data_IF_135129319322
#
_entry.id   IF_135129319322
#
_cell.length_a   1.000
_cell.length_b   1.000
_cell.length_c   1.000
_cell.angle_alpha   90.00
_cell.angle_beta   90.00
_cell.angle_gamma   90.00
#
_symmetry.space_group_name_H-M   'P 1'
#
loop_
_entity.id
_entity.type
_entity.pdbx_description
1 polymer ?
#
# COMPACT_ATOMS: atom_id res chain seq x y z
N UNK A 1 3.53 -2.44 -5.94
CA UNK A 1 4.75 -2.17 -5.33
C UNK A 1 5.80 -2.47 -6.97
N UNK A 2 6.78 -1.13 -7.40
CA UNK A 2 7.55 -1.11 -8.19
C UNK A 2 8.87 -1.84 -7.75
N UNK A 3 9.43 -2.69 -7.90
CA UNK A 3 10.63 -3.79 -7.79
C UNK A 3 12.07 -3.46 -8.93
N UNK A 4 11.80 -3.21 -10.05
CA UNK A 4 12.93 -2.54 -10.85
C UNK A 4 14.46 -2.09 -10.50
N UNK A 5 14.06 -1.52 -9.52
CA UNK A 5 15.07 -0.79 -9.07
C UNK A 5 16.04 -1.61 -7.96
N UNK A 6 15.25 -2.74 -7.74
CA UNK A 6 15.92 -4.27 -6.80
C UNK A 6 16.73 -5.48 -7.91
N UNK A 7 16.40 -5.45 -9.37
CA UNK A 7 17.26 -6.23 -9.97
C UNK A 7 18.46 -6.31 -10.35
N UNK A 8 18.99 -5.88 -9.92
CA UNK A 8 20.62 -5.56 -9.59
C UNK A 8 20.74 -7.41 -9.54
N UNK A 9 21.77 -7.80 -10.35
CA UNK A 9 22.32 -9.10 -9.90
C UNK A 9 22.19 -10.30 -8.83
N UNK A 10 20.90 -10.55 -8.40
CA UNK A 10 20.96 -11.44 -7.07
C UNK A 10 20.14 -12.02 -7.93
N UNK A 11 20.11 -13.63 -8.54
CA UNK A 11 19.30 -14.80 -8.45
C UNK A 11 17.55 -14.27 -9.32
N UNK A 12 17.58 -14.00 -10.54
CA UNK A 12 16.45 -14.59 -11.15
C UNK A 12 14.96 -14.32 -11.35
N UNK A 13 14.48 -13.78 -10.62
CA UNK A 13 13.25 -13.16 -9.94
C UNK A 13 12.57 -12.48 -11.04
N UNK A 14 12.00 -12.91 -12.28
CA UNK A 14 10.99 -12.19 -13.09
C UNK A 14 10.06 -11.42 -12.89
N UNK A 15 9.61 -11.06 -11.12
CA UNK A 15 8.58 -10.21 -11.13
C UNK A 15 9.37 -8.57 -10.93
N UNK A 16 9.11 -7.69 -11.80
CA UNK A 16 9.17 -6.41 -11.53
C UNK A 16 8.04 -5.81 -11.01
N UNK A 17 6.99 -5.72 -10.71
CA UNK A 17 6.01 -5.10 -10.61
C UNK A 17 4.58 -5.70 -9.98
N UNK A 18 4.33 -5.78 -8.72
CA UNK A 18 2.70 -6.09 -8.72
C UNK A 18 1.70 -4.79 -7.75
N UNK A 19 0.78 -4.76 -7.77
CA UNK A 19 -0.56 -4.21 -7.43
C UNK A 19 -1.83 -4.81 -7.41
N UNK A 20 -2.69 -4.24 -6.75
CA UNK A 20 -4.38 -4.53 -6.55
C UNK A 20 -4.46 -3.57 -7.32
N UNK A 21 -5.68 -3.93 -8.20
CA UNK A 21 -6.80 -2.82 -8.44
C UNK A 21 -7.44 -2.34 -7.78
N UNK A 22 -8.26 -1.35 -7.69
CA UNK A 22 -8.44 -0.47 -7.07
C UNK A 22 -9.76 -0.87 -5.93
N UNK A 23 -10.40 -1.75 -6.27
CA UNK A 23 -11.39 -2.39 -5.61
C UNK A 23 -11.03 -4.00 -5.01
N UNK A 24 -9.38 -4.00 -5.03
CA UNK A 24 -9.30 -5.62 -4.70
C UNK A 24 -9.59 -7.00 -4.90
N UNK A 25 -10.39 -6.37 -6.55
CA UNK A 25 -11.16 -7.98 -6.65
C UNK A 25 -9.80 -8.65 -7.90
N UNK A 26 -8.66 -8.04 -7.98
CA UNK A 26 -7.29 -8.17 -9.24
C UNK A 26 -6.26 -7.81 -8.26
N UNK A 27 -5.34 -8.38 -8.97
CA UNK A 27 -3.69 -8.44 -8.80
C UNK A 27 -3.43 -8.20 -10.22
N UNK A 28 -2.77 -6.88 -10.72
CA UNK A 28 -1.70 -7.48 -11.40
C UNK A 28 -0.18 -7.31 -11.65
N UNK A 29 0.26 -7.81 -11.92
CA UNK A 29 1.85 -8.60 -11.99
C UNK A 29 2.47 -8.25 -13.10
N UNK A 30 3.76 -7.17 -13.62
CA UNK A 30 4.92 -6.91 -14.36
C UNK A 30 6.05 -7.87 -14.37
N UNK A 31 6.23 -7.99 -15.38
CA UNK A 31 7.35 -9.13 -15.69
C UNK A 31 8.94 -8.86 -16.32
N UNK A 32 9.48 -9.32 -16.20
CA UNK A 32 10.52 -9.36 -17.44
C UNK A 32 10.14 -9.58 -18.78
N UNK A 33 8.97 -10.97 -18.77
CA UNK A 33 8.74 -11.53 -20.05
C UNK A 33 7.29 -10.66 -19.98
N UNK A 34 6.61 -10.19 -19.77
CA UNK A 34 5.19 -9.47 -19.77
C UNK A 34 4.71 -9.08 -18.40
N UNK A 35 3.14 -8.70 -18.67
CA UNK A 35 2.14 -8.92 -17.85
C UNK A 35 1.13 -9.75 -17.53
N UNK A 36 0.33 -10.04 -16.32
CA UNK A 36 -0.53 -10.91 -15.67
C UNK A 36 -1.33 -10.16 -14.80
N UNK A 37 -2.88 -10.59 -14.99
CA UNK A 37 -3.80 -10.34 -14.22
C UNK A 37 -4.31 -11.57 -13.70
N UNK A 38 -4.50 -11.73 -11.99
CA UNK A 38 -5.03 -12.86 -11.18
C UNK A 38 -6.23 -11.97 -10.48
N UNK A 39 -7.77 -13.17 -10.62
CA UNK A 39 -8.93 -13.12 -9.94
C UNK A 39 -8.43 -13.35 -8.38
N UNK A 40 -8.67 -12.54 -7.62
CA UNK A 40 -8.67 -12.73 -6.22
C UNK A 40 -10.05 -13.01 -5.74
N UNK A 41 -11.06 -13.26 -6.32
CA UNK A 41 -12.65 -14.19 -5.57
C UNK A 41 -12.41 -15.68 -5.01
N UNK A 42 -11.57 -16.17 -4.92
CA UNK A 42 -11.11 -17.34 -4.00
C UNK A 42 -9.68 -17.30 -3.45
N UNK A 43 -9.82 -18.31 -2.31
CA UNK A 43 -8.64 -18.53 -1.11
C UNK A 43 -7.65 -19.52 -2.25
N UNK A 44 -8.53 -20.66 -2.21
CA UNK A 44 -7.61 -21.88 -3.04
C UNK A 44 -6.83 -22.02 -4.00
N UNK A 45 -7.35 -20.42 -5.12
CA UNK A 45 -7.11 -20.73 -6.37
C UNK A 45 -6.43 -19.44 -6.83
N UNK A 46 -5.35 -19.55 -7.23
CA UNK A 46 -4.93 -17.62 -7.90
C UNK A 46 -5.22 -18.36 -9.35
N UNK A 47 -6.27 -17.43 -9.88
CA UNK A 47 -6.94 -17.43 -10.92
C UNK A 47 -6.26 -16.35 -11.98
N UNK A 48 -5.55 -17.10 -13.56
CA UNK A 48 -4.87 -16.40 -14.32
C UNK A 48 -6.07 -15.71 -15.17
N UNK A 49 -6.59 -14.42 -15.18
CA UNK A 49 -7.39 -13.41 -16.66
C UNK A 49 -6.73 -13.53 -17.44
N UNK A 50 -5.60 -12.93 -17.39
CA UNK A 50 -4.93 -12.26 -18.62
C UNK A 50 -3.52 -12.42 -18.57
N UNK A 51 -2.74 -12.91 -19.53
CA UNK A 51 -1.03 -12.97 -19.50
C UNK A 51 -1.04 -12.50 -20.85
N UNK A 52 -0.11 -11.09 -21.52
CA UNK A 52 0.14 -10.77 -22.22
C UNK A 52 2.14 -10.78 -22.16
N UNK A 53 2.54 -11.26 -23.06
CA UNK A 53 3.80 -11.73 -23.01
C UNK A 53 4.75 -11.04 -24.40
N UNK A 54 3.73 -9.89 -24.75
CA UNK A 54 4.37 -8.90 -25.97
C UNK A 54 5.47 -8.05 -25.39
N UNK A 55 5.07 -7.25 -24.03
CA UNK A 55 5.71 -6.34 -23.41
C UNK A 55 6.67 -6.55 -22.56
N UNK A 56 8.44 -6.15 -23.00
CA UNK A 56 8.98 -6.91 -22.19
C UNK A 56 9.28 -5.92 -20.99
N UNK A 57 10.19 -6.10 -19.76
CA UNK A 57 10.44 -5.53 -18.91
C UNK A 57 9.25 -4.65 -18.39
N UNK A 58 8.19 -5.37 -17.76
CA UNK A 58 7.18 -4.33 -17.71
C UNK A 58 7.24 -3.59 -15.84
N UNK A 59 7.59 -2.65 -15.70
CA UNK A 59 7.76 -2.31 -14.24
C UNK A 59 6.60 -1.34 -13.90
N UNK A 60 5.18 -0.82 -14.66
CA UNK A 60 4.54 -0.33 -14.03
C UNK A 60 3.31 -1.15 -14.95
N UNK A 61 2.26 -2.05 -14.56
CA UNK A 61 0.73 -2.25 -14.93
C UNK A 61 -0.27 -2.14 -14.15
N UNK A 62 -0.89 -0.68 -14.48
CA UNK A 62 -2.22 -0.74 -13.30
C UNK A 62 -3.96 -0.60 -14.43
N UNK A 63 -4.48 -1.47 -14.00
CA UNK A 63 -5.54 -2.33 -14.35
C UNK A 63 -6.93 -1.08 -13.57
N UNK A 64 -7.40 -0.49 -14.66
CA UNK A 64 -9.02 0.30 -14.12
C UNK A 64 -9.89 -0.69 -13.68
N UNK A 65 -10.05 -0.81 -12.84
CA UNK A 65 -10.93 -2.09 -12.04
C UNK A 65 -10.80 -3.14 -12.50
N UNK A 66 -12.00 -3.56 -12.67
CA UNK A 66 -12.98 -4.27 -13.48
C UNK A 66 -12.99 -4.65 -15.39
N UNK A 67 -12.36 -3.47 -15.29
CA UNK A 67 -12.32 -2.69 -17.02
C UNK A 67 -11.09 -3.44 -17.82
N UNK A 68 -10.87 -3.60 -19.16
CA UNK A 68 -9.93 -3.58 -19.90
C UNK A 68 -9.19 -2.93 -20.29
N UNK A 69 -9.17 -1.82 -19.71
CA UNK A 69 -8.39 -0.72 -19.52
C UNK A 69 -7.17 -1.05 -19.06
N UNK A 70 -5.98 -0.74 -19.38
CA UNK A 70 -4.94 -1.34 -18.72
C UNK A 70 -3.74 0.03 -19.02
N UNK A 71 -3.00 0.66 -18.32
CA UNK A 71 -1.74 1.32 -18.84
C UNK A 71 -0.38 0.53 -18.24
N UNK A 72 0.70 1.23 -19.04
CA UNK A 72 2.01 0.28 -18.95
C UNK A 72 2.69 1.15 -19.46
N UNK A 73 3.86 0.97 -18.60
CA UNK A 73 5.00 1.25 -18.23
C UNK A 73 5.95 0.30 -18.45
N UNK A 74 7.14 -0.01 -19.63
CA UNK A 74 8.07 -0.66 -19.77
C UNK A 74 9.41 -0.01 -19.56
N UNK A 75 10.51 -0.10 -18.83
CA UNK A 75 12.03 -0.62 -18.47
C UNK A 75 12.68 -0.10 -20.15
N UNK A 76 12.68 -0.54 -20.96
CA UNK A 76 12.25 -0.30 -22.32
C UNK A 76 12.54 1.17 -22.90
N UNK A 77 11.55 1.47 -22.00
CA UNK A 77 10.69 2.67 -22.47
C UNK A 77 10.11 3.83 -21.44
N UNK A 78 10.79 4.20 -20.81
CA UNK A 78 10.60 4.52 -19.27
C UNK A 78 9.95 5.95 -18.88
N UNK A 79 9.98 6.65 -20.01
CA UNK A 79 9.15 7.61 -20.18
C UNK A 79 8.09 7.94 -20.90
N UNK A 80 7.64 6.32 -21.25
CA UNK A 80 6.44 6.34 -22.17
C UNK A 80 5.24 5.22 -21.94
N UNK A 81 4.23 6.04 -21.81
CA UNK A 81 3.42 5.63 -20.83
C UNK A 81 2.47 5.03 -22.61
N UNK A 82 2.17 3.43 -21.95
CA UNK A 82 1.11 3.05 -23.19
C UNK A 82 -0.58 2.51 -22.49
N UNK A 83 -1.72 3.19 -23.03
CA UNK A 83 -2.79 2.50 -22.71
C UNK A 83 -3.25 1.72 -23.42
N UNK A 84 -4.06 0.79 -23.08
CA UNK A 84 -4.42 -0.28 -23.97
C UNK A 84 -5.83 -0.87 -23.36
N UNK A 85 -6.18 -1.65 -24.46
CA UNK A 85 -7.52 -2.23 -23.79
C UNK A 85 -7.11 -3.71 -24.58
N UNK A 86 -7.03 -4.61 -23.07
CA UNK A 86 -5.60 -5.58 -23.04
C UNK A 86 -6.70 -7.04 -23.80
N UNK A 87 -8.15 -7.21 -23.68
CA UNK A 87 -8.85 -7.69 -24.38
C UNK A 87 -8.80 -7.73 -25.38
N UNK A 88 -9.13 -6.97 -26.54
CA UNK A 88 -9.13 -6.59 -28.07
C UNK A 88 -7.45 -6.55 -28.41
N UNK A 89 -6.85 -6.46 -27.33
CA UNK A 89 -5.28 -6.21 -27.73
C UNK A 89 -4.72 -5.25 -28.87
N UNK A 90 -5.54 -3.97 -28.33
CA UNK A 90 -5.33 -2.82 -28.84
C UNK A 90 -5.11 -1.02 -28.70
N UNK A 91 -4.06 -0.61 -28.81
CA UNK A 91 -3.59 0.64 -28.19
C UNK A 91 -4.83 1.62 -28.47
N UNK A 92 -5.11 2.29 -27.03
CA UNK A 92 -5.69 3.42 -26.78
C UNK A 92 -4.97 4.57 -26.75
N UNK A 93 -4.03 4.54 -26.67
CA UNK A 93 -2.88 5.70 -26.95
C UNK A 93 -1.71 5.62 -26.18
N UNK A 94 -0.59 6.66 -26.65
CA UNK A 94 0.76 6.31 -26.08
C UNK A 94 1.25 8.00 -25.94
N UNK A 95 1.51 8.32 -24.77
CA UNK A 95 2.06 9.09 -24.71
C UNK A 95 3.79 9.11 -23.70
N UNK A 96 4.03 10.43 -24.58
CA UNK A 96 5.97 10.11 -23.64
C UNK A 96 6.29 11.56 -23.05
N UNK A 97 6.91 11.46 -21.72
CA UNK A 97 7.37 12.11 -20.70
C UNK A 97 8.30 13.33 -20.71
N UNK A 98 8.58 14.04 -20.06
CA UNK A 98 10.09 15.10 -19.94
C UNK A 98 10.80 13.56 -18.90
N UNK A 99 10.33 13.23 -18.22
CA UNK A 99 11.26 12.17 -17.46
C UNK A 99 10.10 10.90 -16.78
N UNK A 100 11.41 10.20 -16.44
CA UNK A 100 11.07 8.90 -16.14
C UNK A 100 9.65 8.75 -15.22
N UNK A 101 9.06 8.15 -15.78
CA UNK A 101 7.60 7.58 -15.22
C UNK A 101 7.24 6.86 -13.61
N UNK A 102 7.55 7.15 -12.67
CA UNK A 102 7.36 6.43 -11.40
C UNK A 102 6.21 6.22 -10.92
N UNK A 103 5.43 6.38 -11.12
CA UNK A 103 4.07 5.71 -10.36
C UNK A 103 2.76 5.74 -11.59
N UNK A 104 1.80 5.35 -11.91
CA UNK A 104 0.79 5.66 -12.74
C UNK A 104 -0.82 5.65 -11.64
N UNK A 105 -1.80 6.31 -11.60
CA UNK A 105 -2.91 5.86 -10.69
C UNK A 105 -4.16 5.75 -11.21
N UNK A 106 -5.04 5.29 -11.54
CA UNK A 106 -6.50 5.12 -11.94
C UNK A 106 -7.76 5.58 -10.96
N UNK A 107 -8.19 6.38 -11.76
CA UNK A 107 -9.68 6.05 -11.17
C UNK A 107 -10.95 6.84 -12.27
N UNK A 108 -12.23 6.65 -11.97
CA UNK A 108 -13.07 6.56 -13.66
C UNK A 108 -12.99 7.55 -13.86
N UNK A 109 -12.46 8.62 -13.37
CA UNK A 109 -12.14 9.97 -14.44
C UNK A 109 -10.45 10.37 -14.45
N UNK A 110 -10.05 9.60 -14.28
CA UNK A 110 -8.63 10.42 -14.00
C UNK A 110 -7.52 9.08 -14.19
N UNK A 111 -6.41 9.52 -14.68
CA UNK A 111 -5.55 8.80 -15.08
C UNK A 111 -4.14 10.16 -14.66
N UNK A 112 -3.46 9.50 -13.80
CA UNK A 112 -2.34 10.22 -13.09
C UNK A 112 -1.07 9.71 -13.45
N UNK A 113 -0.11 10.50 -13.77
CA UNK A 113 1.41 10.27 -13.87
C UNK A 113 2.07 11.20 -13.17
N UNK A 114 2.52 10.20 -12.07
CA UNK A 114 3.90 10.60 -11.45
C UNK A 114 5.07 10.53 -11.70
N UNK A 115 6.10 11.68 -11.96
CA UNK A 115 7.76 11.72 -12.54
C UNK A 115 7.52 12.51 -10.88
N UNK A 116 9.39 12.66 -10.89
CA UNK A 116 9.82 13.23 -9.99
C UNK A 116 9.66 14.23 -9.42
N UNK A 117 9.75 15.86 -10.08
CA UNK A 117 9.37 16.87 -9.95
C UNK A 117 8.09 17.04 -10.35
N UNK A 118 7.14 16.59 -11.26
CA UNK A 118 5.81 16.57 -11.85
C UNK A 118 4.92 15.58 -11.69
N UNK A 119 3.41 15.87 -11.75
CA UNK A 119 2.42 15.19 -11.73
C UNK A 119 1.89 15.78 -13.12
N UNK A 120 1.42 14.72 -13.95
CA UNK A 120 0.11 15.12 -14.99
C UNK A 120 -1.18 14.48 -15.14
N UNK A 121 -2.01 15.14 -14.88
CA UNK A 121 -3.71 14.87 -14.61
C UNK A 121 -4.43 14.60 -16.05
N UNK A 122 -4.50 13.72 -16.31
CA UNK A 122 -5.45 12.91 -17.61
C UNK A 122 -6.88 12.41 -17.49
N UNK A 123 -7.85 13.20 -18.51
CA UNK A 123 -9.38 12.56 -18.31
C UNK A 123 -9.03 11.13 -18.84
N UNK A 124 -9.64 10.18 -17.79
CA UNK A 124 -9.41 8.80 -17.95
C UNK A 124 -10.47 8.25 -19.52
N UNK A 125 -11.42 9.44 -20.22
CA UNK A 125 -12.59 9.09 -21.23
C UNK A 125 -11.61 9.28 -22.57
N UNK A 126 -10.66 10.45 -22.77
CA UNK A 126 -10.38 10.99 -23.79
C UNK A 126 -8.25 10.73 -24.27
N UNK A 127 -7.83 10.79 -22.59
CA UNK A 127 -6.60 10.69 -22.58
C UNK A 127 -6.02 11.86 -22.55
N UNK A 128 -6.67 12.93 -22.50
CA UNK A 128 -6.01 14.35 -23.04
C UNK A 128 -5.29 14.93 -21.39
N UNK A 129 -4.34 15.37 -21.81
CA UNK A 129 -3.77 16.14 -20.25
C UNK A 129 -4.74 17.68 -19.81
N UNK A 130 -5.26 17.26 -18.66
CA UNK A 130 -6.20 18.37 -18.32
C UNK A 130 -5.49 19.44 -17.58
N UNK A 131 -4.56 18.91 -16.72
CA UNK A 131 -3.54 19.55 -16.03
C UNK A 131 -2.08 18.92 -15.62
N UNK A 132 -0.86 19.80 -15.77
CA UNK A 132 0.33 19.40 -15.01
C UNK A 132 0.41 20.23 -13.48
N UNK A 133 0.74 19.44 -13.11
CA UNK A 133 1.51 20.11 -11.49
C UNK A 133 2.82 19.78 -11.59
N UNK A 134 3.89 21.43 -11.95
CA UNK A 134 4.92 21.66 -11.61
C UNK A 134 5.79 21.69 -10.73
N UNK A 135 6.76 21.60 -10.87
CA UNK A 135 8.09 21.97 -9.72
C UNK A 135 7.28 21.33 -7.98
N UNK A 136 6.90 20.60 -8.25
CA UNK A 136 6.73 19.49 -6.99
C UNK A 136 8.06 19.37 -5.96
N UNK A 137 8.24 19.35 -5.06
CA UNK A 137 9.33 18.44 -4.17
C UNK A 137 9.77 17.24 -4.75
N UNK A 138 11.02 17.35 -4.96
CA UNK A 138 11.63 16.04 -5.14
C UNK A 138 10.86 14.49 -4.61
N UNK A 139 10.47 13.37 -5.48
CA UNK A 139 9.68 12.60 -5.18
C UNK A 139 10.12 11.47 -5.69
N UNK A 140 11.47 10.83 -5.29
CA UNK A 140 12.31 9.95 -6.40
C UNK A 140 11.34 8.33 -5.93
N UNK A 141 10.45 8.49 -5.05
CA UNK A 141 9.97 7.18 -4.90
C UNK A 141 8.32 7.07 -5.42
N UNK A 142 8.47 8.14 -6.21
CA UNK A 142 7.14 8.45 -7.17
C UNK A 142 5.37 8.28 -6.48
N UNK A 143 5.66 8.67 -4.79
CA UNK A 143 5.08 8.49 -3.83
C UNK A 143 3.70 9.51 -4.08
N UNK A 144 2.36 9.04 -4.33
CA UNK A 144 1.05 9.45 -4.62
C UNK A 144 -0.06 8.52 -4.62
N UNK A 145 -1.24 9.27 -4.29
CA UNK A 145 -2.37 8.48 -3.86
C UNK A 145 -3.66 8.94 -4.83
N UNK A 146 -4.04 8.10 -5.22
CA UNK A 146 -5.80 8.89 -5.90
C UNK A 146 -6.74 7.90 -4.92
N UNK A 147 -7.77 8.95 -4.76
CA UNK A 147 -8.79 8.38 -4.28
C UNK A 147 -10.15 7.93 -5.27
N UNK A 148 -10.83 6.93 -5.17
CA UNK A 148 -11.21 5.88 -5.96
C UNK A 148 -12.51 6.29 -6.07
N UNK A 149 -13.17 7.46 -5.43
CA UNK A 149 -15.13 8.27 -5.23
C UNK A 149 -14.36 8.90 -6.14
N UNK A 150 -15.91 8.69 -6.65
CA UNK A 150 -16.72 9.62 -8.00
C UNK A 150 -16.90 11.10 -7.44
N UNK A 151 -17.46 10.90 -5.77
CA UNK A 151 -17.59 12.34 -5.51
C UNK A 151 -16.98 13.18 -5.20
N UNK A 152 -16.02 12.36 -4.46
CA UNK A 152 -14.40 12.87 -3.83
C UNK A 152 -13.26 12.52 -4.66
N UNK A 153 -12.97 13.19 -5.89
CA UNK A 153 -11.55 12.58 -6.65
C UNK A 153 -10.80 13.60 -5.85
N UNK A 154 -9.73 12.91 -5.20
CA UNK A 154 -8.58 13.99 -4.37
C UNK A 154 -6.93 13.14 -4.85
N UNK A 155 -6.38 13.98 -5.39
CA UNK A 155 -4.80 13.17 -5.25
C UNK A 155 -3.83 14.03 -4.06
N UNK A 156 -3.39 12.86 -3.66
CA UNK A 156 -2.38 13.24 -2.51
C UNK A 156 -0.69 12.68 -3.00
N UNK A 157 -0.09 13.66 -2.66
CA UNK A 157 1.49 13.60 -2.92
C UNK A 157 2.24 14.30 -1.75
N UNK A 158 3.66 14.36 -1.77
CA UNK A 158 4.35 15.12 -0.87
C UNK A 158 4.56 16.71 -1.30
N UNK A 159 4.23 16.92 0.18
CA UNK A 159 4.48 18.86 -0.44
C UNK A 159 5.72 19.58 0.10
N UNK A 160 6.61 18.62 0.71
CA UNK A 160 8.32 19.10 0.73
C UNK A 160 8.50 17.37 1.03
N UNK A 161 10.53 17.47 0.24
CA UNK A 161 11.28 16.40 0.91
C UNK A 161 12.04 16.14 2.11
N UNK A 162 11.36 17.26 2.65
CA UNK A 162 12.62 17.05 4.08
C UNK A 162 11.40 16.76 5.34
N UNK A 163 9.99 16.99 5.09
CA UNK A 163 8.72 16.97 6.11
C UNK A 163 8.10 16.44 5.95
N UNK A 164 6.76 15.48 6.44
CA UNK A 164 5.46 14.78 6.08
C UNK A 164 4.44 16.35 6.05
N UNK A 165 4.79 16.60 4.96
CA UNK A 165 3.55 17.70 4.59
C UNK A 165 2.76 16.34 3.41
N UNK A 166 1.60 16.86 3.12
CA UNK A 166 0.62 16.27 2.18
C UNK A 166 -0.10 16.92 1.80
N UNK A 167 0.12 17.40 0.49
CA UNK A 167 -0.28 18.19 -0.89
C UNK A 167 -1.79 17.70 -1.29
N UNK A 168 -3.41 18.04 -0.55
CA UNK A 168 -4.44 17.56 -1.57
C UNK A 168 -5.24 18.63 -2.76
N UNK A 169 -4.92 17.74 -3.72
CA UNK A 169 -5.46 18.30 -4.95
C UNK A 169 -6.49 17.86 -5.43
N UNK A 170 -7.75 18.87 -6.04
CA UNK A 170 -8.68 18.33 -6.03
C UNK A 170 -9.12 17.96 -8.03
N UNK A 171 -9.18 17.25 -8.25
CA UNK A 171 -8.54 16.66 -9.76
C UNK A 171 -9.82 17.19 -10.52
N UNK A 172 -11.03 17.57 -9.96
CA UNK A 172 -12.22 17.73 -10.99
C UNK A 172 -12.61 19.12 -10.80
N UNK A 173 -12.34 20.37 -9.98
CA UNK A 173 -11.77 21.83 -10.16
C UNK A 173 -10.82 21.99 -10.40
N UNK A 174 -9.59 20.88 -10.63
CA UNK A 174 -7.91 21.32 -11.01
C UNK A 174 -7.25 22.24 -10.50
N UNK A 175 -7.67 22.64 -8.98
CA UNK A 175 -7.00 23.58 -7.86
C UNK A 175 -6.53 22.72 -6.92
N UNK A 176 -5.76 23.47 -5.78
CA UNK A 176 -5.06 22.81 -5.06
C UNK A 176 -6.23 22.98 -3.66
N UNK A 177 -6.79 21.49 -3.09
CA UNK A 177 -7.68 21.64 -1.66
C UNK A 177 -7.10 22.11 -0.70
N UNK A 178 -5.79 21.62 -0.44
CA UNK A 178 -5.58 21.21 1.13
C UNK A 178 -3.84 21.47 1.18
N UNK A 179 -3.59 21.49 2.41
CA UNK A 179 -2.24 21.38 2.54
C UNK A 179 -2.29 20.55 3.97
N UNK A 180 -1.68 19.62 4.33
CA UNK A 180 -1.79 18.46 5.47
C UNK A 180 -0.35 18.90 6.43
N UNK A 181 0.07 19.45 7.20
CA UNK A 181 1.61 18.86 7.88
C UNK A 181 1.35 17.58 8.83
N UNK A 182 1.38 16.35 8.45
CA UNK A 182 1.54 15.30 8.73
C UNK A 182 2.20 14.57 9.60
N UNK A 183 3.96 14.80 9.38
CA UNK A 183 4.55 14.13 10.02
C UNK A 183 5.72 15.23 10.00
N UNK A 184 6.55 15.23 11.02
CA UNK A 184 8.10 15.82 11.23
C UNK A 184 9.06 15.44 10.23
N UNK A 185 9.12 14.30 9.36
CA UNK A 185 9.98 14.09 8.56
C UNK A 185 9.02 13.08 7.73
N UNK A 186 10.02 13.08 6.24
CA UNK A 186 9.22 12.72 4.93
C UNK A 186 8.66 11.76 4.99
N UNK A 187 7.42 11.83 3.99
CA UNK A 187 6.65 10.81 3.63
C UNK A 187 7.04 9.99 3.09
N UNK A 188 6.51 8.63 3.83
CA UNK A 188 7.01 6.93 3.15
C UNK A 188 5.93 6.32 2.77
N UNK A 189 4.11 6.56 3.04
CA UNK A 189 3.20 6.21 2.33
C UNK A 189 2.18 6.68 2.65
N UNK A 190 1.23 6.90 1.14
CA UNK A 190 -0.18 7.37 1.38
C UNK A 190 -1.03 6.72 0.92
N UNK A 191 -2.67 6.20 1.50
CA UNK A 191 -3.62 6.12 1.00
C UNK A 191 -5.04 6.38 1.21
N UNK A 192 -6.23 6.46 0.31
CA UNK A 192 -7.76 7.09 0.48
C UNK A 192 -8.00 6.46 0.41
N UNK A 193 -9.08 6.36 2.17
CA UNK A 193 -10.39 5.27 1.83
C UNK A 193 -11.06 5.49 0.82
N UNK A 194 -11.85 4.38 0.81
CA UNK A 194 -12.99 4.27 -0.25
C UNK A 194 -13.94 5.58 -0.81
N UNK A 195 -14.00 5.84 0.34
CA UNK A 195 -14.82 7.12 0.16
C UNK A 195 -14.25 8.35 -0.12
N UNK A 196 -12.74 8.07 -0.30
CA UNK A 196 -12.17 9.80 -0.23
C UNK A 196 -12.42 10.79 0.24
N UNK A 197 -12.90 10.46 1.50
CA UNK A 197 -13.04 11.46 2.60
C UNK A 197 -12.19 11.02 3.77
N UNK A 198 -10.96 10.11 3.62
CA UNK A 198 -9.70 10.05 4.57
C UNK A 198 -8.59 10.17 4.11
N UNK A 199 -7.49 10.46 4.27
CA UNK A 199 -6.15 9.75 3.80
C UNK A 199 -5.66 9.50 5.43
N UNK A 200 -5.10 8.20 4.84
CA UNK A 200 -3.73 7.38 5.88
C UNK A 200 -2.24 7.82 5.20
N UNK A 201 -1.44 7.83 6.17
CA UNK A 201 0.10 8.86 5.93
C UNK A 201 0.83 8.15 7.23
N UNK A 202 2.13 8.56 6.67
CA UNK A 202 2.70 7.64 7.30
C UNK A 202 4.42 8.30 6.92
N UNK A 203 5.01 8.49 7.70
CA UNK A 203 6.72 8.52 7.74
C UNK A 203 7.54 7.58 7.59
N UNK A 204 8.74 8.50 6.86
CA UNK A 204 10.28 7.42 7.03
C UNK A 204 10.78 7.24 8.46
N UNK A 205 10.27 7.65 9.85
CA UNK A 205 10.50 6.48 10.46
C UNK A 205 9.65 5.85 11.44
N UNK A 206 8.19 5.61 10.67
CA UNK A 206 7.97 4.88 10.58
C UNK A 206 6.70 3.96 11.59
N UNK A 207 6.96 4.73 12.60
CA UNK A 207 6.33 4.46 14.08
C UNK A 207 5.16 5.29 14.52
N UNK A 208 4.39 5.98 13.46
CA UNK A 208 3.10 6.66 13.73
C UNK A 208 2.74 6.91 12.45
N UNK A 209 1.33 6.15 12.53
CA UNK A 209 0.66 6.65 11.40
C UNK A 209 -0.70 7.19 11.76
N UNK A 210 -0.92 7.84 10.59
CA UNK A 210 -2.20 8.92 10.97
C UNK A 210 -3.28 9.50 9.76
N UNK A 211 -4.36 9.32 10.05
CA UNK A 211 -5.57 9.66 9.25
C UNK A 211 -5.89 11.39 9.83
N UNK A 212 -6.50 11.59 8.15
CA UNK A 212 -6.89 13.07 8.28
C UNK A 212 -8.25 12.92 7.52
N UNK A 213 -9.23 13.79 7.84
CA UNK A 213 -10.39 14.20 7.01
C UNK A 213 -10.00 14.55 5.44
N UNK A 214 -10.67 15.17 4.44
CA UNK A 214 -10.24 15.39 3.65
C UNK A 214 -11.82 15.72 2.52
N UNK A 215 -11.32 17.03 2.13
CA UNK A 215 -10.40 18.25 2.53
C UNK A 215 -10.04 18.96 3.70
N UNK A 216 -10.54 18.66 4.77
CA UNK A 216 -10.60 19.60 6.01
C UNK A 216 -8.89 19.28 6.55
N UNK A 217 -8.98 18.39 6.41
CA UNK A 217 -7.10 17.86 6.81
C UNK A 217 -7.13 18.05 8.13
N UNK A 218 -8.58 17.25 9.21
CA UNK A 218 -8.53 17.02 10.04
C UNK A 218 -7.75 15.87 10.61
N UNK A 219 -7.22 15.64 11.92
CA UNK A 219 -6.61 14.61 12.04
C UNK A 219 -7.89 13.80 13.19
N UNK A 220 -7.99 12.74 12.46
CA UNK A 220 -9.08 11.93 12.85
C UNK A 220 -8.31 10.27 13.84
N UNK A 221 -7.20 9.54 13.11
CA UNK A 221 -7.06 9.21 14.09
C UNK A 221 -5.19 9.10 14.08
N UNK A 222 -4.29 8.58 15.27
CA UNK A 222 -2.94 8.08 15.91
C UNK A 222 -3.09 7.01 16.00
N UNK A 223 -2.13 5.66 15.23
CA UNK A 223 -1.90 4.62 15.73
C UNK A 223 -0.37 5.02 15.89
N UNK A 224 -0.05 3.98 16.52
CA UNK A 224 1.76 3.44 17.61
C UNK A 224 1.67 2.62 16.75
N UNK A 225 2.61 2.16 16.18
CA UNK A 225 3.23 0.96 15.28
C UNK A 225 4.52 -0.13 16.73
N UNK A 226 4.86 1.20 16.83
CA UNK A 226 6.17 0.67 17.60
C UNK A 226 6.46 1.85 18.67
N UNK A 227 7.38 1.67 19.33
CA UNK A 227 7.52 2.84 20.30
C UNK A 227 9.54 3.28 20.51
N UNK A 228 10.02 1.82 20.03
CA UNK A 228 11.41 2.68 19.64
C UNK A 228 12.12 2.52 18.03
N UNK A 229 12.06 1.75 17.43
CA UNK A 229 12.09 0.98 16.11
C UNK A 229 11.55 1.62 15.30
N UNK A 230 12.97 2.47 14.45
CA UNK A 230 11.68 3.11 12.95
C UNK A 230 12.21 1.78 12.15
N UNK A 231 11.01 2.21 10.85
CA UNK A 231 11.25 0.62 10.20
C UNK A 231 10.51 1.75 8.80
N UNK A 232 10.59 1.07 7.80
CA UNK A 232 10.28 1.31 6.42
C UNK A 232 8.96 0.84 6.20
N UNK A 233 7.51 1.66 6.32
CA UNK A 233 6.54 1.31 5.81
C UNK A 233 6.35 1.29 4.34
N UNK A 234 6.05 -0.19 3.95
CA UNK A 234 5.57 -0.41 2.58
C UNK A 234 4.55 -0.45 1.86
N UNK A 235 3.54 -0.46 3.24
CA UNK A 235 2.09 -0.07 2.41
C UNK A 235 1.22 0.47 3.59
N UNK A 236 0.16 1.41 3.21
CA UNK A 236 -1.14 1.26 3.77
C UNK A 236 -2.40 0.97 3.33
N UNK A 237 -3.41 0.13 3.29
CA UNK A 237 -4.23 0.19 3.01
C UNK A 237 -5.61 -0.16 3.77
N UNK A 238 -6.35 0.66 3.48
CA UNK A 238 -8.25 0.39 4.31
C UNK A 238 -8.83 -0.60 3.77
N UNK A 239 -9.70 -1.14 5.00
CA UNK A 239 -10.78 -2.46 3.93
C UNK A 239 -11.76 -1.19 2.82
N UNK A 240 -12.42 -1.69 2.27
CA UNK A 240 -13.02 -1.02 1.40
C UNK A 240 -14.45 -0.29 2.13
N UNK A 241 -15.11 -0.88 3.45
CA UNK A 241 -15.88 -0.34 4.22
C UNK A 241 -15.27 0.89 5.10
N UNK A 242 -14.15 1.23 4.53
CA UNK A 242 -13.18 2.07 5.83
C UNK A 242 -13.35 1.90 7.11
N UNK A 243 -13.42 0.43 7.72
CA UNK A 243 -13.54 -0.03 9.18
C UNK A 243 -11.76 0.00 9.66
N UNK A 244 -11.69 -0.58 8.55
CA UNK A 244 -9.81 -1.07 8.96
C UNK A 244 -8.56 -0.14 8.46
N UNK A 245 -7.81 -0.36 8.40
CA UNK A 245 -6.68 0.26 8.22
C UNK A 245 -5.13 -0.75 8.72
N UNK A 246 -4.47 -1.37 7.41
CA UNK A 246 -3.44 -2.08 7.29
C UNK A 246 -2.49 -1.64 7.30
N UNK A 247 -1.05 -1.32 7.82
CA UNK A 247 0.16 -1.09 8.02
C UNK A 247 1.52 -1.84 7.75
N UNK A 248 1.95 -2.52 6.67
CA UNK A 248 3.13 -3.18 6.39
C UNK A 248 4.44 -2.41 6.32
N UNK A 249 5.53 -3.07 6.85
CA UNK A 249 7.16 -2.52 7.02
C UNK A 249 7.81 -3.57 6.23
N UNK A 250 8.90 -3.38 5.93
CA UNK A 250 9.97 -4.38 5.90
C UNK A 250 10.64 -5.09 7.44
N UNK A 251 9.96 -4.98 8.32
CA UNK A 251 9.60 -6.00 8.96
C UNK A 251 8.56 -7.25 8.92
N UNK A 252 8.67 -8.05 9.83
CA UNK A 252 7.63 -9.48 9.65
C UNK A 252 6.61 -9.55 9.95
N UNK A 253 6.06 -8.25 10.45
CA UNK A 253 5.21 -7.92 11.17
C UNK A 253 4.18 -6.53 10.57
N UNK A 254 2.58 -7.26 10.04
CA UNK A 254 1.65 -6.24 9.60
C UNK A 254 0.68 -5.85 10.25
N UNK A 255 0.66 -4.66 11.10
CA UNK A 255 -0.30 -3.95 11.78
C UNK A 255 -1.87 -4.00 11.65
N UNK A 256 -2.99 -4.11 11.46
CA UNK A 256 -4.22 -3.80 11.29
C UNK A 256 -4.48 -3.15 12.33
N UNK A 257 -5.50 -2.08 11.86
CA UNK A 257 -5.82 -0.94 13.47
C UNK A 257 -7.74 -0.66 12.66
N UNK A 258 -8.30 -0.95 14.29
CA UNK A 258 -9.73 -0.51 13.64
C UNK A 258 -9.97 0.89 13.74
N UNK A 259 -10.97 1.35 13.03
CA UNK A 259 -11.35 2.84 12.41
C UNK A 259 -12.70 3.32 13.66
N UNK A 260 -12.37 3.37 14.67
CA UNK A 260 -13.41 3.41 15.72
C UNK A 260 -13.43 5.01 16.52
N UNK A 261 -14.38 5.23 16.34
CA UNK A 261 -14.71 6.52 17.17
C UNK A 261 -14.58 6.55 18.40
N UNK A 262 -14.23 7.17 19.81
CA UNK A 262 -14.75 7.09 20.73
C UNK A 262 -16.36 6.97 21.33
N UNK A 263 -17.09 7.95 20.17
CA UNK A 263 -18.24 8.08 20.65
C UNK A 263 -18.83 6.49 19.98
N UNK A 264 -18.23 5.54 19.07
CA UNK A 264 -18.91 4.12 19.08
C UNK A 264 -18.46 3.06 20.26
N UNK A 265 -17.31 3.36 20.58
CA UNK A 265 -16.58 2.38 21.81
C UNK A 265 -17.75 2.87 22.93
N UNK A 266 -18.28 4.04 23.26
CA UNK A 266 -18.81 4.20 24.52
C UNK A 266 -20.16 4.01 24.50
N UNK A 267 -21.13 3.46 22.94
CA UNK A 267 -22.49 2.90 22.55
C UNK A 267 -22.31 1.44 22.76
N UNK A 268 -21.07 1.16 22.65
CA UNK A 268 -21.09 -0.88 22.63
C UNK A 268 -21.21 -0.87 24.20
N UNK A 269 -20.79 -0.27 25.56
CA UNK A 269 -20.76 -0.24 26.66
C UNK A 269 -21.85 0.10 27.45
N UNK A 270 -22.87 0.00 26.57
CA UNK A 270 -24.32 0.05 26.95
C UNK A 270 -24.81 -0.54 27.41
N UNK A 271 -25.22 -1.62 28.59
CA UNK A 271 -26.11 -2.42 28.49
C UNK A 271 -27.39 -2.22 28.25
N UNK A 272 -27.97 -2.96 27.61
CA UNK A 272 -29.74 -3.12 27.65
C UNK A 272 -30.01 -2.78 28.62
N UNK A 273 -31.07 -1.67 29.00
CA UNK A 273 -31.43 -1.29 30.84
C UNK A 273 -32.74 -2.39 30.85
N UNK A 274 -32.41 -3.42 31.27
CA UNK A 274 -32.67 -4.79 32.74
C UNK A 274 -32.85 -3.89 33.88
N UNK A 275 -34.20 -4.20 34.65
CA UNK A 275 -34.81 -3.23 35.92
C UNK A 275 -33.68 -3.94 37.07
N UNK A 276 -33.55 -2.15 37.77
CA UNK A 276 -33.01 -3.00 39.11
C UNK A 276 -32.98 -4.16 39.77
N UNK A 277 -31.68 -4.82 40.01
CA UNK A 277 -31.82 -5.45 41.00
C UNK A 277 -29.63 -4.97 41.81
N UNK A 278 -29.96 -4.95 42.87
CA UNK A 278 -28.81 -4.94 43.74
C UNK A 278 -26.97 -4.66 43.03
N UNK A 279 -26.73 -4.93 42.45
CA UNK A 279 -25.60 -5.01 41.68
C UNK A 279 -24.98 -3.60 41.05
N UNK A 280 -26.10 -2.80 41.08
CA UNK A 280 -26.05 -1.44 40.42
C UNK A 280 -25.07 -0.16 40.92
N UNK A 281 -24.57 -0.73 42.43
CA UNK A 281 -23.80 0.10 43.31
C UNK A 281 -22.50 -0.07 42.74
N UNK A 282 -21.38 -0.83 42.79
CA UNK A 282 -20.49 -1.30 42.27
C UNK A 282 -19.91 -1.00 40.92
N UNK A 283 -21.15 -0.85 39.87
CA UNK A 283 -20.99 -0.48 38.23
C UNK A 283 -20.48 0.59 38.78
N UNK A 284 -21.18 1.66 39.30
CA UNK A 284 -21.27 2.83 39.57
C UNK A 284 -20.03 3.62 40.23
N UNK A 285 -18.86 2.91 41.04
CA UNK A 285 -18.05 3.24 41.65
C UNK A 285 -16.80 2.79 40.79
N UNK A 286 -16.48 1.98 39.82
CA UNK A 286 -15.68 1.64 38.88
C UNK A 286 -15.72 2.76 38.12
N UNK A 287 -17.05 3.23 37.62
CA UNK A 287 -16.98 4.65 36.41
C UNK A 287 -16.70 5.75 37.08
N UNK A 288 -17.27 5.98 38.01
CA UNK A 288 -16.47 7.59 39.25
C UNK A 288 -14.75 7.37 39.18
N UNK A 289 -14.19 6.60 39.29
CA UNK A 289 -13.06 6.43 39.18
C UNK A 289 -12.14 6.30 38.13
N UNK A 290 -12.75 6.00 36.40
CA UNK A 290 -11.91 6.94 35.83
C UNK A 290 -12.34 8.34 34.87
N UNK A 291 -13.04 9.09 35.67
CA UNK A 291 -13.83 10.20 35.50
C UNK A 291 -12.13 11.29 35.87
N UNK A 292 -11.80 10.67 36.60
CA UNK A 292 -10.20 11.61 37.80
C UNK A 292 -9.12 11.25 36.85
N UNK A 293 -8.93 10.11 35.92
CA UNK A 293 -7.72 10.22 35.37
C UNK A 293 -7.53 11.51 34.44
N UNK A 294 -6.07 11.97 35.01
CA UNK A 294 -5.66 13.20 33.91
C UNK A 294 -5.97 13.03 32.39
N UNK A 295 -6.53 14.05 31.68
CA UNK A 295 -6.60 13.82 30.52
C UNK A 295 -5.78 13.26 29.52
N UNK A 296 -4.26 13.50 29.86
CA UNK A 296 -3.03 12.91 29.59
C UNK A 296 -2.83 11.69 29.49
N UNK A 297 -2.82 10.99 30.78
CA UNK A 297 -3.49 9.63 30.98
C UNK A 297 -4.01 8.61 30.44
N UNK A 298 -5.61 9.44 29.56
CA UNK A 298 -6.59 8.68 29.37
C UNK A 298 -6.18 8.54 27.29
N UNK A 299 -5.19 9.89 27.00
CA UNK A 299 -4.72 9.60 25.78
C UNK A 299 -3.14 8.84 25.54
N UNK A 300 -3.18 8.47 26.76
CA UNK A 300 -1.64 7.17 26.81
C UNK A 300 -2.54 6.01 26.73
N UNK A 301 -3.49 5.46 27.06
CA UNK A 301 -4.40 4.23 27.25
C UNK A 301 -5.28 4.33 25.82
N UNK A 302 -5.68 5.46 25.00
CA UNK A 302 -6.52 5.76 24.05
C UNK A 302 -5.34 5.53 22.62
N UNK A 303 -4.09 5.67 22.55
CA UNK A 303 -3.27 5.85 21.90
C UNK A 303 -3.38 4.20 21.19
N UNK A 304 -4.17 4.23 20.14
CA UNK A 304 -4.86 2.67 19.32
C UNK A 304 -3.57 1.72 19.09
N UNK A 305 -3.61 0.64 19.82
CA UNK A 305 -2.58 -0.35 19.36
C UNK A 305 -3.23 -0.93 18.61
N UNK A 306 -2.41 -1.99 17.67
CA UNK A 306 -3.23 -2.77 16.47
C UNK A 306 -4.13 -3.53 16.89
N UNK A 307 -5.50 -3.61 16.53
CA UNK A 307 -6.76 -4.91 16.67
C UNK A 307 -6.42 -5.89 16.01
N UNK A 308 -5.65 -5.84 15.16
CA UNK A 308 -4.96 -7.37 14.54
C UNK A 308 -4.13 -7.25 14.42
N UNK A 309 -2.93 -8.45 14.20
CA UNK A 309 -1.84 -8.41 13.51
C UNK A 309 -1.48 -9.81 12.52
N UNK A 310 -0.32 -9.52 11.34
CA UNK A 310 -0.13 -10.82 10.97
C UNK A 310 1.72 -11.02 10.74
N UNK A 311 1.55 -12.32 11.37
CA UNK A 311 3.24 -12.91 11.08
C UNK A 311 3.39 -13.37 9.64
N UNK A 312 4.41 -12.39 9.01
CA UNK A 312 4.82 -12.54 7.49
C UNK A 312 6.24 -13.66 7.55
N UNK A 313 6.10 -14.80 6.60
CA UNK A 313 7.49 -16.17 7.15
C UNK A 313 8.72 -14.92 6.27
N UNK A 314 8.80 -13.83 6.22
CA UNK A 314 9.58 -13.27 5.79
C UNK A 314 10.08 -11.87 5.97
N UNK A 315 11.35 -11.26 6.15
CA UNK A 315 11.98 -9.89 6.64
C UNK A 315 12.39 -9.30 5.15
N UNK A 316 12.46 -7.75 5.49
CA UNK A 316 13.31 -7.37 4.58
C UNK A 316 12.56 -6.72 2.90
N UNK A 317 12.03 -7.57 2.59
CA UNK A 317 11.40 -7.81 1.60
C UNK A 317 10.41 -6.44 1.40
N UNK A 318 10.36 -5.97 0.13
CA UNK A 318 8.92 -5.08 -0.35
C UNK A 318 7.98 -5.61 -0.52
N UNK A 319 6.50 -5.14 0.01
CA UNK A 319 5.59 -5.94 0.22
C UNK A 319 4.57 -4.73 0.04
N UNK A 320 3.41 -5.01 -0.18
CA UNK A 320 2.03 -4.39 -0.80
C UNK A 320 0.44 -5.16 -0.14
N UNK A 321 -0.31 -4.34 0.56
CA UNK A 321 -1.70 -5.15 1.62
C UNK A 321 -2.53 -4.55 0.56
N UNK A 322 -3.58 -5.52 1.05
CA UNK A 322 -5.27 -5.16 0.45
C UNK A 322 -6.30 -5.75 1.43
N UNK A 323 -6.92 -5.31 1.86
CA UNK A 323 -8.00 -5.42 2.47
C UNK A 323 -8.89 -5.88 1.99
N UNK A 324 -9.58 -7.02 1.65
CA UNK A 324 -10.55 -7.48 0.92
C UNK A 324 -11.81 -8.72 1.72
N UNK A 325 -12.78 -8.53 0.79
CA UNK A 325 -14.23 -9.60 1.38
C UNK A 325 -13.78 -10.67 0.62
N UNK A 326 -13.54 -11.78 1.07
CA UNK A 326 -13.65 -13.23 -0.27
C UNK A 326 -14.34 -14.16 0.11
N UNK A 327 -14.94 -14.19 -0.45
CA UNK A 327 -16.20 -15.45 0.11
C UNK A 327 -16.97 -14.64 1.41
N UNK A 328 -17.36 -13.42 1.73
CA UNK A 328 -17.66 -12.86 2.65
C UNK A 328 -17.31 -12.89 3.92
N UNK A 329 -15.89 -13.15 4.00
CA UNK A 329 -14.76 -12.99 5.10
C UNK A 329 -14.20 -11.84 4.82
N UNK A 330 -13.40 -11.25 6.09
CA UNK A 330 -12.65 -10.20 5.61
C UNK A 330 -11.18 -10.96 5.76
N UNK A 331 -10.04 -10.53 4.93
CA UNK A 331 -9.45 -11.25 4.84
C UNK A 331 -7.95 -10.00 4.31
N UNK A 332 -6.40 -10.40 5.07
CA UNK A 332 -5.37 -9.76 4.63
C UNK A 332 -5.02 -10.36 3.03
N UNK A 333 -4.30 -9.12 2.31
CA UNK A 333 -3.60 -10.30 0.99
C UNK A 333 -2.60 -9.45 1.06
N UNK A 334 -1.42 -10.27 0.78
CA UNK A 334 0.14 -9.52 0.91
C UNK A 334 0.72 -10.02 0.11
N UNK A 335 1.15 -8.72 -1.16
CA UNK A 335 1.75 -9.75 -2.12
C UNK A 335 3.70 -9.00 -2.40
N UNK A 336 4.44 -9.66 -1.80
CA UNK A 336 5.63 -9.30 -1.62
C UNK A 336 6.58 -10.20 -3.01
N UNK A 337 7.72 -8.92 -2.79
CA UNK A 337 9.15 -8.90 -3.42
C UNK A 337 9.65 -10.81 -3.54
N UNK A 338 9.39 -11.34 -2.49
CA UNK A 338 9.63 -12.66 -2.81
C UNK A 338 9.11 -13.86 -3.35
N UNK A 339 8.23 -12.93 -4.52
CA UNK A 339 7.15 -13.66 -5.70
C UNK A 339 6.00 -14.75 -5.25
N UNK A 340 5.36 -14.34 -4.03
CA UNK A 340 4.29 -15.04 -3.41
C UNK A 340 3.28 -13.87 -2.90
N UNK A 341 1.76 -14.41 -2.94
CA UNK A 341 0.82 -13.86 -2.12
C UNK A 341 0.34 -14.57 -1.21
N UNK A 342 0.48 -14.19 -0.29
CA UNK A 342 -0.24 -14.26 1.18
C UNK A 342 -1.65 -14.01 1.55
N UNK A 343 -2.35 -14.85 1.69
CA UNK A 343 -3.52 -14.63 2.15
C UNK A 343 -3.88 -14.74 3.44
N UNK A 344 -4.41 -14.30 4.46
CA UNK A 344 -4.72 -14.52 6.01
C UNK A 344 -6.03 -13.80 6.24
N UNK A 345 -6.85 -15.02 6.94
CA UNK A 345 -8.11 -14.39 7.86
C UNK A 345 -7.52 -13.44 9.12
N UNK A 346 -8.78 -12.30 8.86
CA UNK A 346 -9.12 -11.52 9.24
C UNK A 346 -10.28 -11.82 10.67
N UNK A 347 -10.24 -12.05 12.01
CA UNK A 347 -11.30 -12.04 12.85
C UNK A 347 -11.90 -10.37 13.27
N UNK A 348 -13.33 -10.24 12.40
CA UNK A 348 -13.64 -8.87 12.65
C UNK A 348 -14.38 -8.54 14.02
N UNK A 349 -14.38 -9.73 14.63
CA UNK A 349 -14.96 -9.46 16.30
C UNK A 349 -13.59 -9.57 17.37
N UNK A 350 -12.67 -10.21 17.45
CA UNK A 350 -11.99 -10.39 18.28
C UNK A 350 -10.34 -10.02 17.81
N UNK A 351 -10.16 -9.68 16.27
CA UNK A 351 -8.62 -9.27 16.34
C UNK A 351 -8.02 -10.42 16.49
N UNK A 352 -6.84 -9.69 17.09
CA UNK A 352 -6.23 -10.24 17.65
C UNK A 352 -4.71 -11.17 16.37
N UNK A 353 -4.10 -12.47 16.42
CA UNK A 353 -3.47 -12.96 15.39
C UNK A 353 -3.71 -13.75 14.51
N UNK A 354 -3.91 -12.82 13.03
CA UNK A 354 -4.55 -13.53 11.79
C UNK A 354 -3.69 -14.97 11.75
N UNK A 355 -4.73 -15.65 10.88
CA UNK A 355 -3.85 -16.60 10.53
C UNK A 355 -3.96 -17.10 8.80
N UNK A 356 -2.53 -17.54 8.78
CA UNK A 356 -1.90 -17.83 7.01
C UNK A 356 -3.06 -19.07 6.74
N UNK A 357 -3.72 -18.34 5.68
CA UNK A 357 -4.56 -19.83 4.91
C UNK A 357 -3.81 -20.02 3.73
N UNK A 358 -3.41 -19.69 2.78
CA UNK A 358 -2.96 -19.58 1.31
C UNK A 358 -1.69 -18.64 1.18
N UNK A 359 -1.10 -19.38 0.35
CA UNK A 359 -0.25 -18.78 -0.38
C UNK A 359 0.21 -19.36 -1.75
N UNK A 360 0.17 -18.04 -2.78
CA UNK A 360 0.27 -18.52 -4.42
C UNK A 360 1.62 -18.05 -4.68
N UNK A 361 2.02 -18.78 -5.77
CA UNK A 361 3.04 -17.48 -6.46
C UNK A 361 2.48 -16.78 -7.27
N UNK A 362 3.34 -15.68 -7.46
CA UNK A 362 2.75 -14.49 -8.63
C UNK A 362 3.42 -14.99 -10.08
N UNK A 363 4.28 -15.99 -10.25
CA UNK A 363 4.32 -16.51 -11.62
C UNK A 363 2.99 -17.36 -12.46
N UNK A 364 2.23 -17.52 -11.16
CA UNK A 364 0.74 -18.41 -11.97
C UNK A 364 1.09 -20.12 -11.57
N UNK A 365 2.74 -20.14 -11.37
CA UNK A 365 3.00 -21.59 -11.29
C UNK A 365 2.12 -22.40 -10.23
N UNK A 366 1.43 -23.68 -10.41
CA UNK A 366 0.84 -24.48 -9.58
C UNK A 366 2.10 -24.49 -8.05
N UNK A 367 1.71 -24.31 -6.85
CA UNK A 367 2.81 -25.07 -5.80
C UNK A 367 2.85 -26.40 -5.89
N UNK A 368 4.68 -27.09 -5.84
CA UNK A 368 4.36 -28.22 -5.67
C UNK A 368 3.54 -28.55 -4.65
N UNK A 369 3.19 -29.63 -4.63
CA UNK A 369 1.95 -30.75 -4.31
C UNK A 369 3.56 -31.06 -2.67
N UNK A 370 3.72 -30.49 -1.72
CA UNK A 370 4.21 -31.00 -0.54
C UNK A 370 3.58 -32.21 -0.07
N UNK A 371 4.04 -33.63 -0.45
CA UNK A 371 2.97 -34.57 0.08
C UNK A 371 3.29 -33.99 1.57
N UNK A 372 2.02 -33.95 2.23
CA UNK A 372 2.21 -33.54 3.34
C UNK A 372 2.01 -35.26 4.13
N UNK A 373 2.84 -35.73 4.63
CA UNK A 373 3.28 -37.60 5.12
C UNK A 373 2.61 -37.11 5.88
N UNK A 374 1.22 -37.67 6.51
CA UNK A 374 0.89 -38.08 7.73
C UNK A 374 1.80 -39.40 8.03
N UNK A 375 2.81 -38.59 9.07
CA UNK A 375 3.11 -38.92 9.73
C UNK A 375 2.38 -39.74 11.38
N UNK A 376 1.91 -40.99 11.45
CA UNK A 376 0.90 -40.96 12.26
C UNK A 376 1.49 -41.00 13.74
N UNK A 377 0.76 -40.65 14.44
CA UNK A 377 0.75 -40.59 16.49
C UNK A 377 1.85 -41.59 16.76
N UNK A 378 2.85 -41.10 17.05
CA UNK A 378 3.49 -41.44 18.03
C UNK A 378 3.70 -40.56 19.36
N UNK A 379 3.31 -40.59 20.22
CA UNK A 379 3.79 -39.70 21.84
C UNK A 379 4.98 -40.16 21.93
N UNK A 380 5.48 -39.08 22.16
CA UNK A 380 6.83 -38.97 23.33
C UNK A 380 6.12 -37.30 23.95
N UNK A 381 6.68 -36.92 25.20
CA UNK A 381 6.30 -36.31 25.96
C UNK A 381 7.30 -34.71 25.62
N UNK A 382 7.02 -33.69 25.35
CA UNK A 382 7.54 -32.46 24.79
C UNK A 382 8.32 -31.72 26.86
N UNK A 383 9.66 -32.06 25.82
CA UNK A 383 10.45 -31.48 27.33
C UNK A 383 10.43 -29.93 26.98
N UNK A 384 10.60 -29.34 28.18
CA UNK A 384 10.08 -27.53 27.90
C UNK A 384 11.88 -27.32 27.91
N UNK A 385 12.25 -26.94 26.49
CA UNK A 385 13.27 -26.07 27.13
C UNK A 385 13.65 -24.51 27.12
N UNK A 386 13.60 -24.55 28.31
CA UNK A 386 13.92 -22.81 28.70
C UNK A 386 15.28 -22.50 27.73
N UNK A 387 15.09 -21.26 27.09
CA UNK A 387 16.10 -20.35 26.72
C UNK A 387 16.11 -19.53 26.80
N UNK A 388 17.64 -19.54 28.11
CA UNK A 388 17.93 -19.07 28.66
C UNK A 388 19.51 -18.97 28.17
N UNK A 389 20.25 -18.01 27.27
CA UNK A 389 21.61 -17.80 27.25
C UNK A 389 21.69 -17.56 25.59
N UNK A 390 22.32 -17.13 25.05
CA UNK A 390 23.10 -16.69 24.35
C UNK A 390 22.96 -15.11 23.78
N UNK A 391 23.57 -14.06 24.58
CA UNK A 391 23.65 -12.78 24.50
C UNK A 391 25.32 -13.02 23.90
N UNK A 392 25.31 -13.27 22.62
CA UNK A 392 26.52 -12.95 21.90
C UNK A 392 26.67 -11.48 21.41
N UNK A 393 27.06 -10.49 21.85
CA UNK A 393 28.32 -9.62 21.51
C UNK A 393 28.22 -9.67 20.13
N UNK A 394 27.71 -8.75 19.27
CA UNK A 394 28.44 -8.25 18.04
C UNK A 394 28.55 -7.06 17.60
N UNK A 395 29.49 -6.42 18.39
CA UNK A 395 30.17 -4.71 17.82
C UNK A 395 30.76 -4.80 16.70
N UNK A 396 29.99 -4.36 15.65
CA UNK A 396 30.70 -4.04 14.33
C UNK A 396 31.46 -2.60 14.67
N UNK A 397 32.49 -2.76 14.80
CA UNK A 397 33.62 -1.71 14.29
C UNK A 397 33.68 -0.74 13.20
N UNK A 398 33.78 0.49 13.61
CA UNK A 398 33.65 1.36 12.15
C UNK A 398 35.41 1.23 11.82
N UNK A 399 35.64 0.65 10.97
CA UNK A 399 37.06 1.61 10.09
C UNK A 399 37.53 0.92 8.48
N UNK A 400 37.48 2.11 7.72
CA UNK A 400 37.85 1.22 6.60
C UNK A 400 37.34 2.09 5.60
N UNK A 401 37.27 3.49 5.26
CA UNK A 401 37.70 4.29 3.81
C UNK A 401 38.57 4.09 3.20
N UNK A 402 38.80 2.93 2.12
CA UNK A 402 39.74 3.83 0.88
C UNK A 402 38.52 3.47 -0.25
N UNK A 403 38.63 5.01 -1.25
CA UNK A 403 38.89 4.67 -2.42
C UNK A 403 37.57 3.59 -3.56
N UNK A 404 37.39 4.42 -4.24
CA UNK A 404 36.76 4.08 -5.01
C UNK A 404 35.65 5.29 -6.55
N UNK A 405 36.69 6.37 -6.73
CA UNK A 405 36.07 7.39 -8.05
C UNK A 405 35.58 5.98 -9.08
N UNK A 406 34.46 6.68 -9.91
CA UNK A 406 34.12 5.71 -10.66
C UNK A 406 32.76 5.18 -11.61
N UNK A 407 31.66 6.37 -10.77
CA UNK A 407 29.89 6.02 -10.83
C UNK A 407 29.20 6.90 -11.26
N UNK A 408 29.94 8.56 -11.46
CA UNK A 408 29.29 9.47 -11.65
C UNK A 408 28.90 10.09 -13.26
N UNK A 409 30.22 9.23 -14.00
CA UNK A 409 29.98 9.68 -15.38
C UNK A 409 28.65 9.33 -16.07
N UNK A 410 28.01 8.29 -15.85
CA UNK A 410 27.21 7.48 -16.66
C UNK A 410 25.65 7.81 -17.09
N UNK A 411 25.62 8.65 -15.74
CA UNK A 411 24.30 9.20 -15.69
C UNK A 411 24.27 10.83 -16.12
N UNK A 412 25.08 11.12 -16.65
CA UNK A 412 24.55 12.42 -17.44
C UNK A 412 25.19 12.10 -19.40
N UNK A 413 25.45 11.11 -19.70
CA UNK A 413 25.03 11.22 -21.05
C UNK A 413 23.65 10.97 -21.61
N UNK A 414 22.58 11.00 -20.40
CA UNK A 414 20.91 10.31 -20.62
C UNK A 414 20.34 11.93 -20.65
N UNK A 415 20.60 12.96 -20.91
CA UNK A 415 20.53 14.31 -21.04
C UNK A 415 20.53 15.00 -22.22
N UNK A 416 19.12 14.25 -23.17
CA UNK A 416 19.06 14.54 -24.46
C UNK A 416 18.28 16.27 -24.36
N UNK A 417 18.28 16.81 -25.21
CA UNK A 417 17.83 18.08 -25.61
C UNK A 417 16.35 18.25 -25.81
N UNK A 418 16.24 19.62 -25.20
CA UNK A 418 14.49 19.77 -25.25
C UNK A 418 14.38 20.32 -26.74
N UNK A 419 13.40 19.11 -27.42
CA UNK A 419 12.71 19.59 -28.26
C UNK A 419 10.99 18.97 -28.63
N UNK A 420 10.41 20.07 -28.87
CA UNK A 420 8.99 19.29 -28.32
C UNK A 420 8.02 18.65 -28.15
N UNK A 421 7.16 19.39 -27.09
CA UNK A 421 5.79 19.05 -26.64
C UNK A 421 5.14 18.94 -27.82
N UNK A 422 4.74 17.82 -28.72
CA UNK A 422 3.56 17.61 -29.69
C UNK A 422 2.98 17.07 -28.44
N UNK A 423 1.84 16.97 -28.63
CA UNK A 423 0.26 16.26 -28.00
C UNK A 423 0.27 14.85 -28.16
N UNK A 424 -0.44 13.89 -27.63
CA UNK A 424 -0.18 12.33 -28.08
C UNK A 424 -1.43 12.43 -29.07
N UNK A 425 -0.57 11.39 -30.12
CA UNK A 425 -1.73 10.85 -31.20
C UNK A 425 -2.52 10.51 -30.33
N UNK A 426 -3.72 10.52 -30.01
CA UNK A 426 -5.14 9.89 -29.94
C UNK A 426 -5.72 9.20 -31.34
N UNK A 427 -5.48 8.39 -31.29
CA UNK A 427 -6.07 6.92 -32.84
C UNK A 427 -7.61 6.88 -31.95
N UNK A 428 -8.42 7.11 -32.93
CA UNK A 428 -9.28 8.00 -33.24
C UNK A 428 -9.92 6.23 -33.96
N UNK A 429 -10.69 5.37 -32.74
CA UNK A 429 -11.66 4.18 -33.03
C UNK A 429 -12.65 4.92 -33.72
N UNK A 430 -12.80 4.43 -34.73
CA UNK A 430 -14.32 4.13 -35.61
C UNK A 430 -15.35 3.03 -34.88
#
# INVERSE_FOLDING_TARGET
>A
MNLASLSGDAGGSQLLFANFNQDNTSLAVGTKSGYKFFSLSSVEKLEQIYECPDTEDVCIVERLFSSSLVAIVSLKAPRKLKVCHFKKGTEICNYSYSNTILAVKLNRQRLIVCLEESLYIHNIRDMKVLHTIRETPPNPSGLCALSISNDNCYLAYPGSAMIGEVQVFDTVNLRAANMIPAHDSPLAALAFDASGTKVATASEKGTVIRVFSIPEGQKLFEFRRGVKRCVSICSLAFSVEGLYLSASSNTETVHIFKLETQKEKLRVFRPAEEPTTWGGYLGKVLMASTTYLPAQVTEMFTQGRAFATVRLPFCGHKNICALAMIQKIPRLLVAAADGYLYLYNLDPQDGGECTLMKQHRLDGSAEPLNEILEQGSHDRPLVAQTYSGAVAKGYCDEQGAVGGAGLEEDLNSLRLEDDNEQPPLILETE
#
